data_IF_364667752236
#
_entry.id   IF_364667752236
#
_cell.length_a   1.000
_cell.length_b   1.000
_cell.length_c   1.000
_cell.angle_alpha   90.00
_cell.angle_beta   90.00
_cell.angle_gamma   90.00
#
_symmetry.space_group_name_H-M   'P 1'
#
loop_
_entity.id
_entity.type
_entity.pdbx_description
1 polymer ?
#
# COMPACT_ATOMS: atom_id res chain seq x y z
N UNK A 1 2.86 -51.41 -8.71
CA UNK A 1 2.61 -49.85 -9.19
C UNK A 1 1.89 -48.92 -8.32
N UNK A 2 2.62 -48.58 -7.27
CA UNK A 2 1.61 -48.41 -6.12
C UNK A 2 2.89 -46.44 -5.56
N UNK A 3 3.61 -46.67 -6.25
CA UNK A 3 4.62 -45.51 -5.70
C UNK A 3 4.59 -44.18 -6.79
N UNK A 4 4.16 -44.16 -7.69
CA UNK A 4 3.83 -43.20 -9.16
C UNK A 4 2.72 -42.07 -8.45
N UNK A 5 1.77 -42.92 -7.93
CA UNK A 5 0.66 -41.84 -7.61
C UNK A 5 0.75 -40.84 -6.12
N UNK A 6 1.82 -41.21 -5.66
CA UNK A 6 2.03 -40.24 -4.34
C UNK A 6 3.11 -39.45 -4.16
N UNK A 7 3.64 -39.65 -5.32
CA UNK A 7 4.96 -38.35 -5.59
C UNK A 7 4.18 -36.83 -6.45
N UNK A 8 3.18 -37.72 -7.29
CA UNK A 8 2.44 -36.73 -8.08
C UNK A 8 1.51 -35.83 -7.50
N UNK A 9 0.81 -36.49 -6.12
CA UNK A 9 -0.11 -35.51 -4.52
C UNK A 9 0.66 -34.57 -4.44
N UNK A 10 1.87 -34.97 -4.08
CA UNK A 10 2.73 -33.89 -3.36
C UNK A 10 2.88 -32.70 -3.86
N UNK A 11 3.15 -32.94 -4.85
CA UNK A 11 3.44 -31.30 -6.09
C UNK A 11 2.11 -31.25 -6.54
N UNK A 12 0.96 -31.50 -7.30
CA UNK A 12 0.05 -30.68 -6.76
C UNK A 12 -0.39 -29.70 -5.09
N UNK A 13 -0.42 -30.73 -4.33
CA UNK A 13 -1.03 -29.71 -2.96
C UNK A 13 0.31 -28.93 -2.88
N UNK A 14 1.47 -28.62 -3.33
CA UNK A 14 2.26 -27.86 -2.70
C UNK A 14 2.25 -26.75 -3.68
N UNK A 15 1.18 -26.79 -5.04
CA UNK A 15 0.63 -25.83 -5.73
C UNK A 15 -0.35 -24.94 -5.04
N UNK A 16 -1.52 -25.54 -4.05
CA UNK A 16 -2.36 -25.16 -3.54
C UNK A 16 -2.07 -24.24 -2.39
N UNK A 17 -0.79 -24.22 -1.69
CA UNK A 17 -0.73 -23.59 -0.19
C UNK A 17 0.46 -22.24 -0.62
N UNK A 18 0.25 -21.58 -2.10
CA UNK A 18 0.90 -20.68 -1.85
C UNK A 18 0.38 -19.25 -0.59
N UNK A 19 1.39 -18.87 -0.20
CA UNK A 19 0.88 -18.46 1.10
C UNK A 19 0.02 -17.01 0.34
N UNK A 20 -0.93 -16.20 0.65
CA UNK A 20 -1.47 -15.07 0.53
C UNK A 20 -0.50 -13.90 -0.20
N UNK A 21 -0.10 -13.97 1.59
CA UNK A 21 1.49 -12.96 1.56
C UNK A 21 2.35 -12.60 -0.01
N UNK A 22 3.16 -14.51 -0.11
CA UNK A 22 3.43 -14.52 -1.62
C UNK A 22 2.94 -14.26 -3.14
N UNK A 23 1.62 -14.21 -2.92
CA UNK A 23 0.78 -13.58 -3.62
C UNK A 23 1.07 -12.32 -3.88
N UNK A 24 0.63 -11.48 -2.63
CA UNK A 24 0.80 -9.90 -2.79
C UNK A 24 2.06 -9.05 -2.68
N UNK A 25 3.11 -10.34 -2.54
CA UNK A 25 4.58 -9.41 -2.38
C UNK A 25 4.74 -8.95 -3.94
N UNK A 26 5.49 -7.97 -3.87
CA UNK A 26 6.59 -7.21 -5.12
C UNK A 26 5.88 -5.70 -4.84
N UNK A 27 5.83 -5.27 -6.24
CA UNK A 27 6.09 -3.55 -6.51
C UNK A 27 4.62 -3.14 -6.83
N UNK A 28 4.13 -2.58 -6.11
CA UNK A 28 2.55 -1.62 -6.38
C UNK A 28 3.07 -0.20 -7.02
N UNK A 29 2.10 0.04 -7.56
CA UNK A 29 2.13 1.31 -8.11
C UNK A 29 0.75 2.10 -8.32
N UNK A 30 0.21 3.30 -8.26
CA UNK A 30 -1.14 3.97 -8.55
C UNK A 30 -0.68 5.57 -8.24
N UNK A 31 -2.09 5.60 -8.31
CA UNK A 31 -2.65 7.05 -8.11
C UNK A 31 -4.28 7.12 -7.06
N UNK A 32 -4.11 8.41 -6.66
CA UNK A 32 -4.97 9.15 -5.51
C UNK A 32 -5.22 10.43 -6.07
N UNK A 33 -6.24 10.42 -4.86
CA UNK A 33 -7.33 11.82 -5.59
C UNK A 33 -7.78 12.33 -3.58
N UNK A 34 -8.20 13.75 -3.68
CA UNK A 34 -8.42 14.28 -2.67
C UNK A 34 -6.92 15.76 -2.63
N UNK A 35 -7.48 16.61 -1.75
CA UNK A 35 -6.43 17.56 -0.75
C UNK A 35 -6.27 17.31 0.55
N UNK A 36 -5.19 18.32 1.03
CA UNK A 36 -5.27 17.92 2.72
C UNK A 36 -4.61 20.10 2.27
N UNK A 37 -5.23 20.35 3.33
CA UNK A 37 -4.32 22.03 3.79
C UNK A 37 -3.72 22.06 5.06
N UNK A 38 -2.50 21.57 5.66
CA UNK A 38 -1.87 21.85 6.76
C UNK A 38 -1.88 23.08 7.15
N UNK A 39 -2.25 23.81 8.45
CA UNK A 39 -2.20 24.64 8.46
C UNK A 39 -0.50 25.28 8.69
N UNK A 40 -0.08 26.42 7.90
CA UNK A 40 0.94 27.27 8.88
C UNK A 40 1.39 28.23 10.52
N UNK A 41 2.18 27.99 10.92
CA UNK A 41 3.23 26.83 10.85
C UNK A 41 3.21 25.75 12.01
N UNK A 42 3.92 24.72 11.67
CA UNK A 42 5.19 24.46 11.43
C UNK A 42 5.04 24.23 9.96
N UNK A 43 4.06 23.79 9.52
CA UNK A 43 4.01 23.47 7.79
C UNK A 43 3.93 24.34 6.88
N UNK A 44 4.65 24.56 5.50
CA UNK A 44 4.67 25.39 4.58
C UNK A 44 3.35 25.45 4.25
N UNK A 45 3.04 27.19 3.81
CA UNK A 45 1.63 27.17 3.33
C UNK A 45 1.55 26.66 1.77
N UNK A 46 1.11 24.99 2.11
CA UNK A 46 0.88 24.00 0.74
C UNK A 46 -0.27 23.65 1.09
N UNK A 47 -1.07 23.07 -0.46
CA UNK A 47 -2.06 22.45 -0.74
C UNK A 47 -1.31 20.98 -1.33
N UNK A 48 -1.93 19.74 -0.36
CA UNK A 48 -0.96 18.62 -0.87
C UNK A 48 -1.92 17.85 -1.56
N UNK A 49 -1.93 17.17 -2.80
CA UNK A 49 -2.52 16.13 -3.27
C UNK A 49 -2.12 14.72 -3.06
N UNK A 50 -1.94 14.23 -1.65
CA UNK A 50 -1.10 13.05 -1.27
C UNK A 50 -1.68 11.70 -2.63
N UNK A 51 -0.94 10.97 -2.52
CA UNK A 51 -1.18 9.80 -3.65
C UNK A 51 -1.87 10.35 -4.85
N UNK A 52 -1.25 11.29 -5.18
CA UNK A 52 -1.26 11.51 -6.89
C UNK A 52 -0.94 10.89 -7.45
N UNK A 53 0.44 10.68 -7.17
CA UNK A 53 1.30 9.06 -7.91
C UNK A 53 2.01 8.48 -6.25
N UNK A 54 1.78 7.56 -6.44
CA UNK A 54 2.84 6.43 -5.25
C UNK A 54 3.50 5.39 -5.83
N UNK A 55 4.35 4.67 -5.32
CA UNK A 55 4.96 3.47 -5.20
C UNK A 55 5.75 2.53 -3.91
N UNK A 56 4.73 1.42 -4.23
CA UNK A 56 5.10 0.32 -2.72
C UNK A 56 5.61 -0.80 -3.29
N UNK A 57 6.42 -1.38 -1.88
CA UNK A 57 6.55 -2.34 -2.24
C UNK A 57 6.03 -2.81 -1.19
N UNK A 58 5.68 -4.47 -0.83
CA UNK A 58 5.28 -5.92 -0.13
C UNK A 58 6.39 -6.79 -0.28
N UNK A 59 7.56 -6.78 0.81
CA UNK A 59 8.30 -7.24 0.48
C UNK A 59 8.25 -9.21 0.75
N UNK A 60 8.62 -10.13 -0.38
CA UNK A 60 8.44 -11.31 -0.02
C UNK A 60 8.33 -12.05 1.41
N UNK A 61 9.23 -11.68 2.27
CA UNK A 61 9.64 -11.83 3.67
C UNK A 61 9.10 -11.25 4.75
N UNK A 62 8.22 -10.34 4.47
CA UNK A 62 8.26 -9.82 5.72
C UNK A 62 7.03 -9.06 5.42
N UNK A 63 6.20 -8.68 6.75
CA UNK A 63 4.16 -8.45 6.55
C UNK A 63 4.48 -7.20 6.38
N UNK A 64 4.65 -6.31 5.77
CA UNK A 64 4.98 -4.98 6.19
C UNK A 64 4.87 -4.31 4.14
N UNK A 65 4.11 -3.49 4.58
CA UNK A 65 4.19 -2.27 3.13
C UNK A 65 4.35 -0.52 3.09
N UNK A 66 5.42 -0.58 2.36
CA UNK A 66 6.55 0.55 2.42
C UNK A 66 6.46 2.05 1.40
N UNK A 67 6.64 2.91 1.08
CA UNK A 67 6.46 3.29 0.18
C UNK A 67 6.43 4.59 -0.24
N UNK A 68 6.52 5.93 -1.04
CA UNK A 68 6.78 7.07 -1.39
C UNK A 68 5.16 7.48 -2.04
N UNK A 69 4.77 8.66 -1.95
CA UNK A 69 3.63 9.40 -2.38
C UNK A 69 4.94 10.52 -3.25
N UNK A 70 4.21 11.23 -4.26
CA UNK A 70 4.24 12.57 -4.58
C UNK A 70 3.33 12.90 -5.72
N UNK A 71 2.94 14.48 -5.22
CA UNK A 71 2.54 15.55 -6.04
C UNK A 71 3.08 16.27 -7.12
N UNK A 72 4.23 15.93 -7.90
CA UNK A 72 5.36 17.10 -8.74
C UNK A 72 5.77 18.17 -7.77
N UNK A 73 5.49 18.12 -6.95
CA UNK A 73 5.78 19.70 -6.28
C UNK A 73 6.24 18.88 -4.78
N UNK A 74 5.49 18.15 -4.04
CA UNK A 74 5.87 17.77 -2.58
C UNK A 74 5.80 16.24 -2.48
N UNK A 75 6.31 15.90 -1.45
CA UNK A 75 6.51 14.18 -1.41
C UNK A 75 6.47 13.59 0.05
N UNK A 76 6.48 12.43 0.04
CA UNK A 76 6.43 11.85 1.25
C UNK A 76 6.17 10.27 1.47
N UNK A 77 6.30 9.80 2.87
CA UNK A 77 6.53 8.09 2.45
C UNK A 77 5.33 7.80 3.00
N UNK A 78 4.87 6.69 3.17
CA UNK A 78 3.89 5.89 3.97
C UNK A 78 4.41 4.13 4.13
N UNK A 79 4.08 3.62 5.36
CA UNK A 79 4.19 2.55 5.59
C UNK A 79 3.27 1.82 7.13
N UNK A 80 3.69 0.55 6.91
CA UNK A 80 2.85 -0.39 8.21
C UNK A 80 3.60 -1.70 8.00
N UNK A 81 3.38 -2.31 8.95
CA UNK A 81 4.08 -3.60 9.86
C UNK A 81 3.34 -4.59 9.55
N UNK A 82 2.07 -4.63 9.48
CA UNK A 82 1.89 -6.19 9.51
C UNK A 82 0.03 -6.13 8.56
N UNK A 83 0.42 -7.00 7.40
CA UNK A 83 -0.75 -7.09 6.73
C UNK A 83 -1.63 -8.27 7.31
N UNK A 84 -2.94 -7.43 7.16
CA UNK A 84 -4.21 -8.64 7.76
C UNK A 84 -4.53 -9.32 6.45
N UNK A 85 -4.54 -10.64 6.24
CA UNK A 85 -5.10 -11.40 5.87
C UNK A 85 -6.41 -12.28 5.82
N UNK A 86 -7.34 -11.55 5.08
CA UNK A 86 -9.00 -12.16 5.17
C UNK A 86 -9.21 -13.03 4.26
N UNK A 87 -8.54 -13.88 3.08
CA UNK A 87 -8.89 -14.52 2.63
C UNK A 87 -7.70 -14.81 1.41
N UNK A 88 -7.74 -15.90 0.81
CA UNK A 88 -6.72 -16.18 -0.60
C UNK A 88 -6.75 -14.97 -1.63
N UNK A 89 -7.78 -14.20 -1.80
CA UNK A 89 -8.13 -13.31 -2.60
C UNK A 89 -7.90 -11.75 -1.96
N UNK A 90 -8.07 -11.84 -0.75
CA UNK A 90 -8.30 -10.12 0.17
C UNK A 90 -7.37 -10.14 1.01
N UNK A 91 -6.33 -9.13 0.79
CA UNK A 91 -5.55 -8.59 2.39
C UNK A 91 -5.93 -7.03 2.31
N UNK A 92 -5.95 -6.39 3.60
CA UNK A 92 -5.89 -5.16 3.76
C UNK A 92 -4.82 -4.67 4.92
N UNK A 93 -4.47 -3.52 4.67
CA UNK A 93 -3.19 -2.43 5.09
C UNK A 93 -3.63 -1.23 5.65
N UNK A 94 -3.54 -1.33 7.40
CA UNK A 94 -3.75 0.17 7.65
C UNK A 94 -2.54 1.04 8.03
N UNK A 95 -2.36 1.70 7.25
CA UNK A 95 -1.31 2.42 7.70
C UNK A 95 -1.02 4.20 8.22
N UNK A 96 -0.05 4.83 7.84
CA UNK A 96 0.29 5.84 8.10
C UNK A 96 0.94 6.35 6.81
N UNK A 97 0.85 7.80 6.63
CA UNK A 97 1.41 8.60 5.63
C UNK A 97 2.03 9.94 6.10
N UNK A 98 2.85 10.16 5.63
CA UNK A 98 3.72 11.47 5.67
C UNK A 98 4.20 12.21 4.86
N UNK A 99 4.55 13.29 5.35
CA UNK A 99 5.13 14.56 4.40
C UNK A 99 6.24 15.04 4.71
N UNK A 100 6.85 15.20 3.63
CA UNK A 100 8.58 15.50 3.66
C UNK A 100 8.92 16.91 3.82
N UNK A 101 8.53 17.95 4.68
CA UNK A 101 8.58 19.37 4.76
C UNK A 101 9.67 20.26 4.45
N UNK A 102 10.67 19.17 4.72
CA UNK A 102 12.19 19.71 4.45
C UNK A 102 13.19 18.53 4.11
N UNK A 103 14.16 18.76 3.04
CA UNK A 103 15.01 17.18 3.11
C UNK A 103 15.49 16.59 4.67
N UNK A 104 15.34 17.25 5.41
CA UNK A 104 15.94 16.61 7.24
C UNK A 104 14.30 16.48 7.57
N UNK A 105 13.11 17.04 7.37
CA UNK A 105 12.37 17.14 8.09
C UNK A 105 11.20 16.42 7.78
N UNK A 106 10.39 15.29 8.14
CA UNK A 106 9.39 14.82 7.74
C UNK A 106 8.33 14.67 8.76
N UNK A 107 6.54 15.02 8.56
CA UNK A 107 5.59 14.81 9.28
C UNK A 107 4.65 13.60 9.27
N UNK A 108 3.99 13.00 10.39
CA UNK A 108 2.88 12.11 9.91
C UNK A 108 1.46 13.20 9.36
N UNK A 109 0.68 12.83 8.45
CA UNK A 109 0.04 13.48 7.99
C UNK A 109 -1.29 12.73 7.77
N UNK A 110 -1.22 11.60 8.55
CA UNK A 110 -2.76 10.98 9.01
C UNK A 110 -2.34 9.29 8.33
N UNK A 111 -3.44 8.63 7.93
CA UNK A 111 -3.50 7.38 7.94
C UNK A 111 -3.94 7.01 6.58
N UNK A 112 -4.15 5.40 6.15
CA UNK A 112 -4.44 5.19 5.22
C UNK A 112 -4.98 3.90 5.68
N UNK A 113 -6.21 3.19 4.27
CA UNK A 113 -6.34 1.85 4.87
C UNK A 113 -6.34 1.56 2.73
N UNK A 114 -5.89 0.32 2.48
CA UNK A 114 -6.32 -0.16 1.74
C UNK A 114 -6.23 -1.73 1.29
N UNK A 115 -7.03 -1.60 0.38
CA UNK A 115 -7.33 -3.36 0.27
C UNK A 115 -6.63 -3.82 -0.98
N UNK A 116 -6.06 -4.86 -0.78
CA UNK A 116 -5.85 -5.24 -2.33
C UNK A 116 -6.31 -6.74 -2.55
N UNK A 117 -6.57 -6.96 -3.83
CA UNK A 117 -7.16 -7.88 -4.24
C UNK A 117 -5.87 -9.19 -4.90
N UNK A 118 -5.66 -9.75 -4.63
CA UNK A 118 -4.26 -10.46 -4.73
C UNK A 118 -4.74 -11.15 -6.02
N UNK A 119 -5.98 -11.59 -6.67
CA UNK A 119 -5.85 -12.49 -7.90
C UNK A 119 -5.70 -12.00 -9.12
N UNK A 120 -5.98 -10.14 -8.79
CA UNK A 120 -6.79 -9.20 -9.87
C UNK A 120 -5.25 -8.72 -9.94
N UNK A 121 -4.18 -9.04 -9.07
CA UNK A 121 -3.39 -7.79 -8.74
C UNK A 121 -3.54 -6.41 -8.86
N UNK A 122 -4.56 -5.97 -8.24
CA UNK A 122 -5.09 -4.54 -7.71
C UNK A 122 -5.63 -4.25 -6.61
N UNK A 123 -5.08 -2.85 -6.42
CA UNK A 123 -5.44 -2.41 -4.80
C UNK A 123 -6.55 -1.06 -5.05
N UNK A 124 -7.29 -0.75 -3.91
CA UNK A 124 -8.00 0.25 -3.79
C UNK A 124 -8.59 0.78 -2.24
N UNK A 125 -8.28 1.95 -2.21
CA UNK A 125 -7.85 2.17 -0.39
C UNK A 125 -8.34 4.02 -0.15
N UNK A 126 -8.22 4.30 0.55
CA UNK A 126 -8.83 6.01 1.24
C UNK A 126 -7.63 6.24 2.12
N UNK A 127 -7.33 7.45 2.48
CA UNK A 127 -6.68 8.17 3.18
C UNK A 127 -7.03 9.31 4.00
N UNK A 128 -6.80 9.35 4.92
CA UNK A 128 -7.39 10.53 6.06
C UNK A 128 -6.21 11.47 6.08
N UNK A 129 -6.51 12.40 7.02
CA UNK A 129 -5.23 13.57 7.70
C UNK A 129 -6.46 14.28 8.68
N UNK A 130 -5.58 14.59 10.11
CA UNK A 130 -6.52 15.46 10.67
C UNK A 130 -6.23 16.92 10.32
N UNK A 131 -6.05 17.18 9.57
CA UNK A 131 -5.96 19.02 8.90
C UNK A 131 -6.75 18.56 7.55
N UNK A 132 -8.09 19.72 7.20
CA UNK A 132 -8.76 20.49 6.80
C UNK A 132 -8.09 19.29 4.88
N UNK A 133 -9.78 18.46 4.41
CA UNK A 133 -8.97 17.49 3.50
C UNK A 133 -10.63 18.12 2.52
N UNK A 134 -10.45 18.06 1.14
CA UNK A 134 -11.92 17.57 0.74
C UNK A 134 -11.32 16.13 -0.12
N UNK A 135 -12.78 15.61 -0.22
CA UNK A 135 -12.74 14.70 -1.21
C UNK A 135 -13.32 14.65 -2.59
N UNK A 136 -12.91 13.45 -3.17
CA UNK A 136 -12.94 12.28 -2.60
C UNK A 136 -11.27 11.93 -2.06
N UNK A 137 -11.06 11.49 -1.77
CA UNK A 137 -9.68 10.55 -0.81
C UNK A 137 -9.50 9.23 -1.15
N UNK A 138 -9.35 8.90 -2.00
CA UNK A 138 -8.99 7.67 -2.72
C UNK A 138 -7.74 7.39 -3.18
N UNK A 139 -7.36 6.43 -2.99
CA UNK A 139 -6.25 5.16 -3.13
C UNK A 139 -6.52 3.96 -4.38
N UNK A 140 -6.00 4.38 -5.49
CA UNK A 140 -6.03 3.01 -6.27
C UNK A 140 -4.65 2.55 -6.77
N UNK A 141 -4.44 1.27 -6.73
CA UNK A 141 -3.36 0.99 -7.96
C UNK A 141 -3.31 -0.55 -8.53
N UNK A 142 -2.27 -0.66 -9.21
CA UNK A 142 -1.42 -1.97 -9.61
C UNK A 142 -0.49 -2.62 -8.99
N UNK A 143 -0.46 -3.84 -8.73
CA UNK A 143 0.77 -4.45 -9.10
C UNK A 143 1.77 -4.42 -10.34
N UNK A 144 3.42 -4.12 -10.40
CA UNK A 144 3.57 -4.26 -11.48
C UNK A 144 4.25 -5.39 -11.55
N UNK A 145 4.58 -5.77 -12.98
CA UNK A 145 5.18 -6.55 -13.50
C UNK A 145 6.61 -7.34 -12.92
#
# INVERSE_FOLDING_TARGET
>A
MRKLILAAITVLVLAAATPALAQLAGNWDGVGTGTCTPPSPPFPPAVLQPWSSWTGVIPPTEDSFTGTWTDGAHNGRFYHTSITIISSDIAIIDGKWTWRITPTKEATMGTFHIIFYCHNRVCSGSWASPHPTVPPRTIQGDALP
#
